data_IF_935353149839
#
_entry.id   IF_935353149839
#
_cell.length_a   1.000
_cell.length_b   1.000
_cell.length_c   1.000
_cell.angle_alpha   90.00
_cell.angle_beta   90.00
_cell.angle_gamma   90.00
#
_symmetry.space_group_name_H-M   'P 1'
#
loop_
_entity.id
_entity.type
_entity.pdbx_description
1 polymer ?
#
# COMPACT_ATOMS: atom_id res chain seq x y z
N UNK A 1 -1.88 -33.11 11.77
CA UNK A 1 -3.31 -33.06 11.76
C UNK A 1 -2.14 -31.97 10.31
N UNK A 2 -3.68 -32.22 9.50
CA UNK A 2 -3.38 -31.11 8.44
C UNK A 2 -3.62 -29.25 8.66
N UNK A 3 -2.67 -28.89 8.47
CA UNK A 3 -2.36 -27.80 8.68
C UNK A 3 -3.49 -26.87 7.81
N UNK A 4 -4.38 -25.61 8.05
CA UNK A 4 -5.15 -25.45 7.22
C UNK A 4 -4.43 -24.28 6.53
N UNK A 5 -4.72 -24.39 5.00
CA UNK A 5 -3.64 -23.32 4.25
C UNK A 5 -3.88 -21.97 4.63
N UNK A 6 -2.56 -21.43 4.56
CA UNK A 6 -2.62 -20.33 4.93
C UNK A 6 -3.35 -19.33 3.36
N UNK A 7 -3.76 -18.26 3.84
CA UNK A 7 -4.81 -17.28 3.00
C UNK A 7 -3.79 -15.63 3.02
N UNK A 8 -3.64 -15.35 2.07
CA UNK A 8 -2.84 -14.21 1.90
C UNK A 8 -3.83 -13.34 1.39
N UNK A 9 -4.14 -11.62 2.09
CA UNK A 9 -4.83 -10.49 0.97
C UNK A 9 -3.69 -9.63 0.38
N UNK A 10 -3.92 -9.56 -0.60
CA UNK A 10 -3.24 -8.41 -1.20
C UNK A 10 -3.54 -7.41 -1.74
N UNK A 11 -3.28 -6.14 -1.24
CA UNK A 11 -4.25 -4.66 -1.79
C UNK A 11 -3.09 -4.07 -2.13
N UNK A 12 -3.19 -3.55 -3.21
CA UNK A 12 -2.11 -2.82 -3.91
C UNK A 12 -2.18 -1.17 -3.69
N UNK A 13 -1.25 -0.27 -4.43
CA UNK A 13 -1.20 1.11 -4.05
C UNK A 13 -2.50 1.33 -5.48
N UNK A 14 -3.21 1.88 -5.22
CA UNK A 14 -3.94 3.13 -6.14
C UNK A 14 -4.65 4.21 -5.49
N UNK A 15 -4.04 4.62 -4.41
CA UNK A 15 -4.26 6.26 -3.99
C UNK A 15 -5.74 5.88 -3.53
N UNK A 16 -7.12 6.91 -4.15
CA UNK A 16 -8.47 7.24 -3.58
C UNK A 16 -9.04 6.41 -4.17
N UNK A 17 -8.63 5.39 -5.10
CA UNK A 17 -9.16 3.99 -5.81
C UNK A 17 -9.14 3.32 -4.64
N UNK A 18 -8.22 2.76 -3.59
CA UNK A 18 -8.47 2.08 -2.43
C UNK A 18 -9.82 2.01 -1.87
N UNK A 19 -10.89 2.58 -2.42
CA UNK A 19 -12.27 2.68 -1.83
C UNK A 19 -13.12 1.40 -2.39
N UNK A 20 -12.65 1.09 -3.63
CA UNK A 20 -12.93 -0.17 -4.30
C UNK A 20 -12.63 -0.95 -3.90
N UNK A 21 -11.35 -1.17 -3.29
CA UNK A 21 -10.69 -2.71 -2.54
C UNK A 21 -11.51 -2.67 -1.06
N UNK A 22 -12.27 -1.37 -0.92
CA UNK A 22 -12.90 -1.67 0.25
C UNK A 22 -14.00 -2.29 -0.14
N UNK A 23 -15.19 -1.46 -1.08
CA UNK A 23 -15.81 -2.10 -1.68
C UNK A 23 -16.06 -3.95 -1.98
N UNK A 24 -14.98 -4.38 -2.17
CA UNK A 24 -14.71 -5.89 -2.86
C UNK A 24 -14.68 -6.29 -1.39
N UNK A 25 -14.17 -5.56 0.14
CA UNK A 25 -14.11 -6.51 1.13
C UNK A 25 -14.90 -6.09 1.96
N UNK A 26 -16.48 -5.34 1.72
CA UNK A 26 -18.06 -5.47 2.07
C UNK A 26 -18.40 -6.61 1.15
N UNK A 27 -18.38 -6.43 0.03
CA UNK A 27 -19.25 -7.42 -0.46
C UNK A 27 -18.75 -9.43 0.04
N UNK A 28 -17.71 -9.41 0.01
CA UNK A 28 -17.12 -10.58 1.00
C UNK A 28 -17.38 -10.67 1.94
N UNK A 29 -17.04 -9.95 3.12
CA UNK A 29 -18.06 -10.15 4.19
C UNK A 29 -19.62 -10.25 3.97
N UNK A 30 -20.10 -9.85 3.43
CA UNK A 30 -21.73 -10.06 2.92
C UNK A 30 -22.03 -11.62 2.83
N UNK A 31 -20.73 -12.21 1.77
CA UNK A 31 -20.87 -13.02 0.70
C UNK A 31 -20.96 -14.36 1.91
N UNK A 32 -19.86 -14.25 3.04
CA UNK A 32 -19.57 -14.92 4.22
C UNK A 32 -20.12 -15.04 5.56
N UNK A 33 -21.00 -13.82 5.77
CA UNK A 33 -22.27 -14.22 6.43
C UNK A 33 -23.59 -14.60 6.00
N UNK A 34 -24.11 -14.49 4.40
CA UNK A 34 -24.91 -15.27 4.04
C UNK A 34 -24.94 -16.84 3.67
N UNK A 35 -23.38 -17.27 3.99
CA UNK A 35 -22.87 -18.68 3.53
C UNK A 35 -23.24 -19.66 4.39
N UNK A 36 -24.05 -20.89 3.88
CA UNK A 36 -24.58 -22.03 4.75
C UNK A 36 -23.81 -22.35 5.87
N UNK A 37 -23.72 -22.41 7.08
CA UNK A 37 -22.63 -23.10 7.93
C UNK A 37 -21.68 -21.80 9.16
N UNK A 38 -22.14 -20.85 8.47
CA UNK A 38 -21.31 -19.24 8.71
C UNK A 38 -21.55 -19.53 10.49
N UNK A 39 -21.75 -20.36 10.85
CA UNK A 39 -21.14 -20.08 12.88
C UNK A 39 -20.21 -19.61 12.85
N UNK A 40 -18.68 -20.06 12.21
CA UNK A 40 -17.29 -19.18 12.10
C UNK A 40 -17.20 -17.87 11.00
N UNK A 41 -18.24 -17.47 10.52
CA UNK A 41 -18.12 -16.30 9.51
C UNK A 41 -18.08 -14.85 10.42
N UNK A 42 -17.85 -14.73 11.56
CA UNK A 42 -17.01 -13.58 12.76
C UNK A 42 -15.40 -13.79 12.40
N UNK A 43 -15.00 -14.84 12.17
CA UNK A 43 -13.31 -15.10 11.89
C UNK A 43 -12.98 -14.59 10.83
N UNK A 44 -11.75 -13.73 11.00
CA UNK A 44 -10.80 -13.40 10.12
C UNK A 44 -10.56 -14.58 8.82
N UNK A 45 -11.06 -14.03 7.29
CA UNK A 45 -10.63 -14.78 6.45
C UNK A 45 -9.12 -15.04 5.90
N UNK A 46 -7.85 -14.25 6.62
CA UNK A 46 -7.05 -14.08 5.95
C UNK A 46 -6.02 -13.98 6.95
N UNK A 47 -4.99 -14.57 6.86
CA UNK A 47 -3.80 -15.13 7.92
C UNK A 47 -2.58 -14.03 7.65
N UNK A 48 -2.66 -13.77 6.26
CA UNK A 48 -1.66 -12.79 6.01
C UNK A 48 -2.08 -11.43 5.26
N UNK A 49 -1.68 -10.44 5.57
CA UNK A 49 -1.50 -8.49 4.87
C UNK A 49 -0.95 -8.49 4.73
N UNK A 50 -1.03 -7.82 2.92
CA UNK A 50 0.02 -6.87 2.52
C UNK A 50 -0.74 -6.33 1.59
N UNK A 51 0.04 -4.88 1.85
CA UNK A 51 -0.14 -3.54 1.39
C UNK A 51 0.91 -2.60 0.59
N UNK A 52 0.58 -1.85 -0.37
CA UNK A 52 1.46 -1.21 -1.07
C UNK A 52 0.46 -0.01 -1.12
N UNK A 53 0.78 1.70 -0.25
CA UNK A 53 0.16 2.69 -0.57
C UNK A 53 -0.81 3.09 -0.18
N UNK A 54 -1.74 3.45 -0.65
CA UNK A 54 -3.38 2.93 0.47
C UNK A 54 -4.10 2.12 0.49
N UNK A 55 -3.22 0.69 -0.17
CA UNK A 55 -3.29 -0.77 0.38
C UNK A 55 -2.65 -0.98 1.57
N UNK A 56 -1.82 -0.61 1.80
CA UNK A 56 -1.03 -0.53 3.50
C UNK A 56 -1.80 -0.34 4.04
N UNK A 57 -2.65 1.03 4.27
CA UNK A 57 -2.88 1.79 5.32
C UNK A 57 -4.47 0.74 5.30
N UNK A 58 -5.24 0.01 4.30
CA UNK A 58 -6.11 -0.72 4.81
C UNK A 58 -5.42 -1.95 5.08
N UNK A 59 -4.65 -2.65 4.59
CA UNK A 59 -4.24 -3.65 4.57
C UNK A 59 -3.76 -3.91 6.70
N UNK A 60 -3.50 -3.15 6.78
CA UNK A 60 -2.60 -2.50 8.57
C UNK A 60 -4.22 -1.71 9.35
N UNK A 61 -4.91 -1.54 8.88
CA UNK A 61 -6.30 -1.13 9.26
C UNK A 61 -7.10 -2.53 10.36
N UNK A 62 -6.63 -3.44 9.14
CA UNK A 62 -7.57 -4.94 9.21
C UNK A 62 -6.56 -5.61 9.88
N UNK A 63 -5.28 -5.82 9.88
CA UNK A 63 -4.59 -6.44 10.62
C UNK A 63 -4.41 -6.55 11.65
N UNK A 64 -4.89 -5.23 12.19
CA UNK A 64 -4.96 -4.67 13.88
C UNK A 64 -5.77 -4.69 14.66
N UNK A 65 -6.87 -5.44 13.66
CA UNK A 65 -8.41 -5.58 13.61
C UNK A 65 -9.03 -7.02 13.49
N UNK A 66 -7.65 -7.65 13.40
CA UNK A 66 -7.85 -9.07 12.73
C UNK A 66 -9.06 -9.62 13.46
N UNK A 67 -9.02 -9.61 15.18
CA UNK A 67 -9.87 -10.15 15.78
C UNK A 67 -11.38 -10.10 15.50
N UNK A 68 -11.56 -8.76 14.41
CA UNK A 68 -13.02 -8.35 13.97
C UNK A 68 -12.73 -7.84 12.70
N UNK A 69 -12.92 -9.02 12.26
CA UNK A 69 -13.12 -8.79 10.21
C UNK A 69 -13.76 -7.68 9.98
N UNK A 70 -15.16 -7.93 9.97
CA UNK A 70 -16.62 -7.57 9.81
C UNK A 70 -16.53 -6.07 10.14
N UNK A 71 -15.75 -5.28 11.70
CA UNK A 71 -16.12 -4.15 12.03
C UNK A 71 -14.75 -3.33 11.31
N UNK A 72 -13.66 -4.47 11.19
CA UNK A 72 -12.03 -3.55 10.37
C UNK A 72 -13.06 -3.44 9.10
N UNK A 73 -13.47 -3.84 7.83
CA UNK A 73 -14.47 -3.89 7.01
C UNK A 73 -15.84 -2.59 7.41
N UNK A 74 -16.02 -2.43 7.79
CA UNK A 74 -17.05 -1.87 8.51
C UNK A 74 -16.75 -0.14 8.39
N UNK A 75 -15.12 -0.33 9.31
CA UNK A 75 -14.62 0.96 9.85
C UNK A 75 -14.15 1.38 8.39
N UNK A 76 -13.54 0.85 7.47
CA UNK A 76 -13.10 1.20 6.20
C UNK A 76 -13.95 1.76 5.59
N UNK A 77 -15.14 1.18 4.83
CA UNK A 77 -16.34 1.69 4.72
C UNK A 77 -16.36 3.11 4.78
N UNK A 78 -16.52 3.37 6.13
CA UNK A 78 -17.33 4.86 6.51
C UNK A 78 -16.24 5.74 6.27
N UNK A 79 -14.60 5.27 6.30
CA UNK A 79 -13.44 6.35 6.09
C UNK A 79 -13.61 6.24 4.69
N UNK A 80 -13.25 5.46 4.36
CA UNK A 80 -13.57 5.94 2.32
C UNK A 80 -15.02 6.75 1.98
N UNK A 81 -16.03 6.41 2.55
CA UNK A 81 -17.13 6.84 2.47
C UNK A 81 -16.98 8.19 2.16
N UNK A 82 -16.40 9.08 3.62
CA UNK A 82 -16.44 10.35 4.15
C UNK A 82 -15.38 10.69 3.86
N UNK A 83 -14.01 10.64 3.26
CA UNK A 83 -13.06 10.79 3.03
C UNK A 83 -13.12 12.22 2.00
N UNK A 84 -13.10 13.29 2.25
CA UNK A 84 -13.25 14.43 1.29
C UNK A 84 -11.35 14.60 0.98
N UNK A 85 -11.60 15.60 -0.29
CA UNK A 85 -10.18 15.79 -0.82
C UNK A 85 -9.38 16.97 0.36
N UNK A 86 -9.88 17.83 1.28
CA UNK A 86 -9.46 18.70 1.85
C UNK A 86 -8.82 18.17 3.05
N UNK A 87 -9.32 16.65 3.73
CA UNK A 87 -8.66 15.73 4.36
C UNK A 87 -7.14 14.83 4.21
N UNK A 88 -6.93 14.50 3.23
CA UNK A 88 -6.15 14.30 2.44
C UNK A 88 -5.13 15.36 1.60
N UNK A 89 -5.18 16.89 1.40
CA UNK A 89 -4.73 17.43 0.88
C UNK A 89 -5.23 19.20 1.73
N UNK A 90 -4.56 19.66 2.78
CA UNK A 90 -4.90 21.11 2.64
C UNK A 90 -5.07 22.13 1.40
N UNK A 91 -5.90 22.38 0.70
CA UNK A 91 -6.34 23.32 -0.26
C UNK A 91 -6.21 24.67 0.41
N UNK A 92 -4.93 24.96 0.95
CA UNK A 92 -4.44 25.73 1.12
C UNK A 92 -4.86 27.20 -0.13
N UNK A 93 -5.88 27.37 -0.91
CA UNK A 93 -5.78 28.55 -2.02
C UNK A 93 -5.50 29.34 -2.05
N UNK A 94 -4.85 30.53 -0.65
CA UNK A 94 -4.23 31.15 -0.73
C UNK A 94 -2.75 31.16 -0.69
N UNK A 95 -1.91 29.40 -0.05
CA UNK A 95 -1.01 29.57 -0.41
C UNK A 95 -0.10 28.97 -1.62
N UNK A 96 -0.78 28.63 -2.45
CA UNK A 96 -0.51 28.33 -4.07
C UNK A 96 -0.46 29.81 -4.78
N UNK A 97 -0.88 30.89 -4.58
CA UNK A 97 -0.73 32.32 -5.31
C UNK A 97 0.48 32.25 -4.35
N UNK A 98 1.11 32.41 -3.04
CA UNK A 98 2.71 33.02 -2.75
C UNK A 98 3.26 31.94 -3.43
N UNK A 99 3.28 30.86 -2.96
CA UNK A 99 3.67 29.87 -3.98
C UNK A 99 4.41 30.51 -5.88
N UNK A 100 3.04 30.47 -6.61
CA UNK A 100 3.31 30.73 -7.91
C UNK A 100 4.00 32.24 -8.32
N UNK A 101 4.03 32.82 -7.07
CA UNK A 101 4.44 34.15 -7.05
C UNK A 101 5.69 34.12 -7.14
N UNK A 102 6.38 33.15 -6.43
CA UNK A 102 7.50 33.07 -6.32
C UNK A 102 8.19 32.04 -7.10
N UNK A 103 7.55 31.37 -8.00
CA UNK A 103 8.48 30.60 -9.51
C UNK A 103 8.49 32.02 -10.65
N UNK A 104 7.23 32.85 -10.38
CA UNK A 104 7.39 34.09 -11.20
C UNK A 104 8.92 34.69 -10.76
N UNK A 105 9.01 35.06 -9.45
CA UNK A 105 10.35 35.75 -9.14
C UNK A 105 11.89 34.94 -9.62
N UNK A 106 11.52 33.54 -8.98
CA UNK A 106 12.61 33.07 -9.71
C UNK A 106 12.48 32.77 -11.06
N UNK A 107 11.85 32.45 -12.05
CA UNK A 107 11.68 33.17 -13.73
C UNK A 107 11.91 34.03 -13.69
N UNK A 108 11.56 35.53 -13.28
CA UNK A 108 12.09 36.55 -13.62
C UNK A 108 12.83 37.23 -13.46
N UNK A 109 13.32 37.07 -12.24
CA UNK A 109 14.46 37.87 -11.10
C UNK A 109 15.75 36.95 -11.10
N UNK A 110 15.26 35.55 -10.67
CA UNK A 110 16.50 34.68 -9.93
C UNK A 110 17.21 33.69 -10.73
N UNK A 111 17.79 33.89 -12.07
CA UNK A 111 19.11 33.43 -12.15
C UNK A 111 20.01 34.06 -11.42
N UNK A 112 19.90 35.22 -10.94
CA UNK A 112 20.48 36.32 -10.39
C UNK A 112 20.39 35.56 -8.89
N UNK A 113 19.87 35.28 -7.97
CA UNK A 113 19.54 35.13 -6.44
C UNK A 113 19.54 33.75 -6.62
N UNK A 114 19.66 32.58 -7.48
CA UNK A 114 20.18 31.13 -7.42
C UNK A 114 21.06 30.82 -7.07
N UNK A 115 22.17 31.46 -7.92
CA UNK A 115 23.29 31.10 -7.49
C UNK A 115 23.85 31.81 -6.21
N UNK A 116 23.35 32.41 -5.07
CA UNK A 116 23.31 32.58 -3.82
C UNK A 116 22.60 31.64 -2.58
N UNK A 117 21.81 30.85 -3.17
CA UNK A 117 20.74 30.14 -1.85
C UNK A 117 20.66 28.57 -2.19
N UNK A 118 21.67 28.07 -1.59
CA UNK A 118 20.90 26.13 -2.07
C UNK A 118 19.53 26.30 -1.29
N UNK A 119 18.71 26.54 -2.16
CA UNK A 119 16.99 26.27 -1.58
C UNK A 119 17.26 24.83 -2.07
N UNK A 120 17.08 23.70 -0.56
CA UNK A 120 16.27 22.64 -1.00
C UNK A 120 15.09 22.46 -1.31
N UNK A 121 14.12 21.92 -1.88
CA UNK A 121 12.84 22.20 -2.38
C UNK A 121 12.28 21.03 -1.41
N UNK A 122 11.59 22.04 -0.44
CA UNK A 122 10.61 21.15 0.81
C UNK A 122 9.55 20.75 0.33
N UNK A 123 9.04 19.48 0.40
CA UNK A 123 7.78 18.92 -0.16
C UNK A 123 6.21 19.83 0.09
N UNK A 124 5.99 19.82 -1.38
CA UNK A 124 5.13 21.22 -1.43
C UNK A 124 3.45 20.81 -0.89
N UNK A 125 3.16 20.24 0.29
CA UNK A 125 2.19 20.06 1.25
C UNK A 125 2.89 19.52 2.45
N UNK A 126 1.61 20.24 3.37
CA UNK A 126 2.18 19.46 4.73
C UNK A 126 1.31 18.08 5.04
N UNK A 127 2.36 17.27 5.49
CA UNK A 127 1.45 15.66 5.31
C UNK A 127 0.86 15.53 6.88
N UNK A 128 0.52 16.19 7.98
CA UNK A 128 0.01 16.53 9.07
C UNK A 128 -0.91 15.65 9.35
N UNK A 129 -2.45 15.85 8.32
CA UNK A 129 -3.44 15.51 8.22
C UNK A 129 -3.83 13.84 7.83
N UNK A 130 -2.91 13.35 6.98
CA UNK A 130 -2.93 12.60 6.39
C UNK A 130 -2.31 11.55 8.05
N UNK A 131 -1.44 11.83 8.30
CA UNK A 131 -0.59 11.37 9.35
C UNK A 131 -1.69 11.20 10.36
N UNK A 132 -2.35 12.11 10.89
CA UNK A 132 -3.37 11.64 11.64
C UNK A 132 -4.85 11.26 11.68
N UNK A 133 -4.73 11.09 10.51
CA UNK A 133 -5.46 10.16 9.70
C UNK A 133 -5.70 8.84 10.25
N UNK A 134 -4.22 8.45 9.24
CA UNK A 134 -3.19 7.21 9.41
C UNK A 134 -3.79 6.69 11.18
N UNK A 135 -3.23 7.70 12.31
CA UNK A 135 -2.85 7.29 13.33
C UNK A 135 -4.30 6.50 14.36
N UNK A 136 -5.23 7.66 13.76
CA UNK A 136 -6.51 7.24 14.23
C UNK A 136 -7.01 5.81 13.93
N UNK A 137 -6.78 5.53 12.66
CA UNK A 137 -7.66 4.70 11.75
C UNK A 137 -6.79 3.35 12.35
N UNK A 138 -5.20 3.45 11.87
CA UNK A 138 -4.48 2.09 12.23
C UNK A 138 -3.85 1.97 13.75
N UNK A 139 -4.63 1.64 14.89
CA UNK A 139 -3.86 1.15 15.97
C UNK A 139 -2.30 0.44 15.63
N UNK A 140 -1.95 0.76 15.21
CA UNK A 140 -0.16 -0.40 15.28
C UNK A 140 0.41 -0.62 16.40
N UNK A 141 -0.21 -0.24 17.57
CA UNK A 141 0.28 -0.82 18.79
C UNK A 141 -0.65 -2.41 18.89
N UNK A 142 -1.39 -2.24 18.62
CA UNK A 142 -2.23 -3.78 18.76
C UNK A 142 -1.81 -5.14 17.76
N UNK A 143 -1.37 -4.38 16.79
CA UNK A 143 -0.33 -5.36 15.91
C UNK A 143 0.49 -6.73 16.41
N UNK A 144 1.11 -6.40 17.25
CA UNK A 144 2.12 -7.40 18.54
C UNK A 144 1.19 -8.57 18.82
N UNK A 145 -0.05 -7.57 19.67
CA UNK A 145 -0.77 -8.70 20.27
C UNK A 145 -1.53 -9.17 19.19
N UNK A 146 -2.18 -8.98 18.21
CA UNK A 146 -2.74 -9.95 16.76
C UNK A 146 -2.13 -11.23 16.67
N UNK A 147 -0.59 -10.87 16.36
CA UNK A 147 -0.08 -12.15 16.03
C UNK A 147 0.82 -12.86 16.63
N UNK A 148 0.79 -12.01 18.40
CA UNK A 148 0.19 -13.02 19.51
C UNK A 148 -0.68 -13.67 19.84
N UNK A 149 -2.10 -13.63 19.54
CA UNK A 149 -3.17 -14.10 19.85
C UNK A 149 -3.36 -15.19 19.03
N UNK A 150 -2.66 -14.98 17.69
CA UNK A 150 -3.06 -16.10 16.79
C UNK A 150 -4.37 -15.75 15.48
N UNK A 151 -4.69 -14.47 15.71
CA UNK A 151 -5.64 -13.73 14.71
C UNK A 151 -4.90 -13.51 13.35
N UNK A 152 -3.79 -13.06 13.16
CA UNK A 152 -2.87 -13.32 12.02
C UNK A 152 -1.34 -13.96 12.12
N UNK A 153 -1.22 -14.45 10.88
CA UNK A 153 -0.06 -14.92 10.47
C UNK A 153 1.23 -13.84 10.43
N UNK A 154 0.83 -12.70 9.35
CA UNK A 154 2.14 -11.41 9.10
C UNK A 154 1.01 -10.80 8.46
N UNK A 155 1.55 -9.41 8.69
CA UNK A 155 1.38 -7.89 8.14
C UNK A 155 2.69 -7.82 7.03
N UNK A 156 3.12 -7.26 6.10
CA UNK A 156 3.92 -6.71 5.18
C UNK A 156 3.69 -5.61 4.35
N UNK A 157 4.60 -4.46 4.60
CA UNK A 157 3.89 -3.43 4.15
C UNK A 157 5.45 -2.86 3.24
N UNK A 158 5.26 -2.61 1.61
CA UNK A 158 5.83 -2.50 0.76
C UNK A 158 5.99 -0.94 0.70
N UNK A 159 7.19 -0.24 0.71
CA UNK A 159 8.01 0.94 -0.04
C UNK A 159 9.12 1.10 -0.94
N UNK A 160 9.49 2.10 -1.59
CA UNK A 160 10.61 2.10 -2.44
C UNK A 160 11.21 3.22 -1.52
N UNK A 161 12.77 2.51 -1.52
CA UNK A 161 13.91 3.36 -1.48
C UNK A 161 14.09 4.59 -1.75
N UNK A 162 14.52 6.38 -1.35
CA UNK A 162 15.08 6.65 -2.44
C UNK A 162 16.08 6.60 -2.48
N UNK A 163 17.16 6.02 -1.36
CA UNK A 163 18.70 5.93 -1.92
C UNK A 163 19.16 5.29 -2.60
N UNK A 164 18.39 4.10 -2.47
CA UNK A 164 18.61 2.66 -3.53
C UNK A 164 17.88 2.58 -4.67
N UNK A 165 16.77 3.44 -5.19
CA UNK A 165 15.67 2.71 -5.97
C UNK A 165 15.36 1.49 -6.00
N UNK A 166 15.67 0.99 -4.86
CA UNK A 166 14.95 -0.57 -4.56
C UNK A 166 13.53 -0.91 -4.06
N UNK A 167 13.18 -1.83 -3.92
CA UNK A 167 11.38 -2.00 -2.83
C UNK A 167 11.69 -2.82 -1.72
N UNK A 168 11.61 -2.20 -0.78
CA UNK A 168 11.33 -2.88 0.71
C UNK A 168 10.80 -3.34 1.00
N UNK A 169 9.95 -4.76 1.49
CA UNK A 169 9.15 -5.00 2.05
C UNK A 169 9.15 -5.30 3.31
N UNK A 170 8.72 -4.54 4.35
CA UNK A 170 8.97 -4.60 5.94
C UNK A 170 7.89 -5.77 6.16
N UNK A 171 7.94 -6.55 6.93
CA UNK A 171 7.07 -7.40 7.73
C UNK A 171 7.46 -7.45 8.71
N UNK A 172 6.11 -7.83 9.97
CA UNK A 172 6.12 -8.27 11.19
C UNK A 172 5.11 -9.86 11.10
N UNK A 173 6.05 -10.58 11.37
CA UNK A 173 5.08 -12.15 11.51
C UNK A 173 5.26 -12.95 12.97
N UNK A 174 4.05 -13.49 12.80
CA UNK A 174 3.77 -14.11 14.23
C UNK A 174 5.54 -14.74 14.39
N UNK A 175 5.59 -15.74 13.45
CA UNK A 175 6.90 -16.71 13.61
C UNK A 175 7.99 -16.03 12.88
N UNK A 176 9.58 -16.66 13.39
CA UNK A 176 10.19 -16.27 12.28
C UNK A 176 10.71 -16.39 11.11
N UNK A 177 10.59 -15.55 9.74
CA UNK A 177 10.54 -15.56 8.62
C UNK A 177 11.63 -15.19 8.19
N UNK A 178 12.18 -16.01 7.21
CA UNK A 178 13.92 -15.42 6.56
C UNK A 178 13.58 -14.61 5.65
N UNK A 179 14.41 -13.14 6.00
CA UNK A 179 14.15 -12.42 5.24
C UNK A 179 14.42 -12.48 3.58
N UNK A 180 14.43 -12.18 2.71
CA UNK A 180 14.74 -12.34 1.32
C UNK A 180 15.09 -11.34 0.52
N UNK A 181 16.08 -11.67 -0.34
CA UNK A 181 16.73 -11.06 -1.10
C UNK A 181 16.73 -11.80 -2.85
N UNK A 182 15.90 -10.34 -3.78
CA UNK A 182 15.79 -10.75 -5.14
C UNK A 182 16.51 -8.80 -5.89
N UNK A 183 16.73 -9.28 -7.01
CA UNK A 183 16.86 -8.08 -8.06
C UNK A 183 16.55 -7.10 -7.79
N UNK A 184 16.47 -5.80 -6.99
CA UNK A 184 15.78 -4.71 -6.28
C UNK A 184 14.77 -5.00 -5.70
N UNK A 185 15.00 -6.15 -4.52
CA UNK A 185 13.85 -6.36 -3.55
C UNK A 185 14.22 -7.35 -2.52
N UNK A 186 13.87 -6.25 -1.41
CA UNK A 186 14.45 -6.90 -0.41
C UNK A 186 13.12 -7.03 0.36
N UNK A 187 12.85 -8.03 1.39
CA UNK A 187 12.22 -8.86 2.41
C UNK A 187 12.64 -8.64 3.28
N UNK A 188 11.98 -7.23 4.73
CA UNK A 188 12.86 -7.19 5.89
C UNK A 188 12.66 -7.29 7.34
N UNK A 189 12.41 -7.82 7.75
CA UNK A 189 11.66 -8.35 8.94
C UNK A 189 11.98 -6.79 10.00
N UNK A 190 10.67 -6.61 10.13
CA UNK A 190 10.69 -5.10 11.11
C UNK A 190 9.69 -5.21 12.34
N UNK A 191 9.95 -4.79 13.45
CA UNK A 191 8.36 -4.05 14.18
C UNK A 191 7.57 -2.88 13.36
N UNK A 192 6.68 -3.17 12.64
CA UNK A 192 5.76 -2.14 11.60
C UNK A 192 5.49 -1.22 12.82
N UNK A 193 5.65 -0.09 12.67
CA UNK A 193 4.89 1.34 13.09
C UNK A 193 4.31 2.01 11.75
N UNK A 194 3.99 3.30 12.55
CA UNK A 194 3.00 4.44 11.92
C UNK A 194 4.10 5.00 10.86
N UNK A 195 5.47 4.85 10.71
CA UNK A 195 6.18 5.45 9.99
C UNK A 195 6.57 4.78 8.37
N UNK A 196 6.46 3.38 8.88
CA UNK A 196 6.41 2.23 7.82
C UNK A 196 5.03 2.54 6.83
N UNK A 197 4.20 2.48 7.31
CA UNK A 197 2.97 3.35 6.66
C UNK A 197 2.52 4.51 5.76
N UNK A 198 3.60 5.27 6.81
CA UNK A 198 3.92 7.12 5.79
C UNK A 198 4.37 6.86 4.88
N UNK A 199 5.78 5.85 5.16
CA UNK A 199 6.32 5.49 3.84
C UNK A 199 6.12 4.94 2.62
N UNK A 200 5.52 3.99 3.09
CA UNK A 200 4.76 3.52 2.05
C UNK A 200 3.36 4.42 1.17
N UNK A 201 2.60 4.86 1.74
CA UNK A 201 1.85 6.01 1.10
C UNK A 201 2.31 7.19 0.68
N UNK A 202 3.79 7.84 0.77
CA UNK A 202 4.28 8.69 0.83
C UNK A 202 4.46 9.26 -0.96
N UNK A 203 3.36 9.56 -1.91
CA UNK A 203 3.10 9.50 -2.56
C UNK A 203 4.29 10.39 -3.50
N UNK A 204 5.07 10.88 -4.49
CA UNK A 204 6.15 11.58 -4.57
C UNK A 204 5.37 12.86 -4.98
N UNK A 205 6.17 13.84 -4.66
CA UNK A 205 6.03 15.71 -4.93
C UNK A 205 4.27 16.25 -3.94
N UNK A 206 3.98 15.09 -3.44
CA UNK A 206 2.54 15.43 -2.80
C UNK A 206 2.80 15.30 -1.17
N UNK A 207 3.53 13.95 -0.81
CA UNK A 207 4.13 13.88 0.10
C UNK A 207 5.55 13.83 0.40
N UNK A 208 5.78 14.36 1.40
CA UNK A 208 7.49 14.40 1.79
C UNK A 208 7.83 12.63 2.34
N UNK A 209 9.32 12.18 1.74
CA UNK A 209 9.62 10.88 2.38
C UNK A 209 9.52 10.93 3.73
N UNK A 210 9.54 9.64 4.40
CA UNK A 210 9.57 9.05 5.75
C UNK A 210 11.00 8.22 5.85
N UNK A 211 11.95 8.94 6.98
CA UNK A 211 12.86 8.37 7.53
C UNK A 211 12.57 6.86 8.25
N UNK A 212 12.84 6.00 7.82
CA UNK A 212 12.56 4.49 8.71
C UNK A 212 13.92 4.25 9.25
N UNK A 213 13.94 4.17 10.50
CA UNK A 213 14.47 3.74 11.38
C UNK A 213 14.63 2.22 11.48
N UNK A 214 16.13 1.57 10.95
CA UNK A 214 16.70 0.12 10.49
C UNK A 214 18.00 0.19 10.66
N UNK A 215 18.90 -0.98 11.24
CA UNK A 215 20.13 -1.22 11.18
C UNK A 215 20.60 -1.18 9.83
N UNK A 216 19.82 -2.14 9.02
CA UNK A 216 20.95 -2.31 7.57
C UNK A 216 19.69 -1.56 6.25
N UNK A 217 18.84 -1.69 6.94
CA UNK A 217 17.92 -0.93 6.00
C UNK A 217 17.19 0.60 6.19
N UNK A 218 17.87 1.29 7.20
CA UNK A 218 17.39 2.97 7.87
C UNK A 218 17.59 3.48 6.41
N UNK A 219 16.77 4.56 6.13
CA UNK A 219 16.82 5.78 4.95
C UNK A 219 15.36 6.43 4.70
N UNK A 220 15.56 6.92 3.91
CA UNK A 220 14.66 7.77 3.37
C UNK A 220 13.49 6.86 2.19
N UNK A 221 12.06 6.63 2.84
CA UNK A 221 11.33 5.69 1.47
C UNK A 221 10.22 6.82 1.36
N UNK A 222 9.66 6.37 0.58
CA UNK A 222 8.38 6.89 -0.27
C UNK A 222 7.44 5.56 -1.11
N UNK A 223 6.65 6.10 -1.67
CA UNK A 223 5.74 5.75 -2.04
C UNK A 223 5.89 4.13 -2.95
N UNK A 224 5.37 3.41 -2.09
CA UNK A 224 6.13 1.67 -2.79
C UNK A 224 5.69 1.11 -4.04
N UNK A 225 4.16 1.59 -4.19
CA UNK A 225 3.63 1.55 -5.97
C UNK A 225 4.73 1.85 -7.23
N UNK A 226 5.30 2.98 -7.04
CA UNK A 226 6.28 3.36 -7.97
C UNK A 226 7.07 1.54 -8.43
N UNK A 227 7.17 1.40 -10.06
CA UNK A 227 7.53 0.65 -10.47
C UNK A 227 7.83 -0.65 -9.72
N UNK A 228 6.56 -1.04 -9.22
CA UNK A 228 6.07 -2.32 -8.43
C UNK A 228 5.99 -3.09 -9.50
N UNK A 229 7.25 -4.38 -9.62
CA UNK A 229 7.19 -5.14 -10.38
C UNK A 229 6.30 -6.40 -10.30
N UNK A 230 6.42 -6.73 -8.85
CA UNK A 230 6.17 -7.93 -8.21
C UNK A 230 5.11 -8.00 -6.94
N UNK A 231 3.76 -7.47 -6.93
CA UNK A 231 3.08 -7.46 -5.66
C UNK A 231 3.06 -8.61 -4.78
N UNK A 232 3.34 -9.79 -5.82
CA UNK A 232 3.10 -10.99 -4.97
C UNK A 232 3.87 -11.80 -4.35
N UNK A 233 5.09 -11.37 -4.59
CA UNK A 233 6.17 -12.32 -3.73
C UNK A 233 6.08 -12.52 -2.11
N UNK A 234 6.03 -11.45 -1.74
CA UNK A 234 5.48 -11.11 -0.18
C UNK A 234 4.60 -12.34 0.38
N UNK A 235 3.47 -12.78 -0.34
CA UNK A 235 2.89 -13.69 -0.05
C UNK A 235 3.33 -14.94 -0.15
N UNK A 236 3.99 -15.14 -0.89
CA UNK A 236 4.91 -16.14 -1.23
C UNK A 236 5.69 -16.97 -0.11
N UNK A 237 6.68 -15.55 -0.10
CA UNK A 237 7.76 -15.79 1.55
C UNK A 237 6.97 -15.79 2.45
N UNK A 238 5.76 -15.06 2.96
CA UNK A 238 5.31 -15.28 3.84
C UNK A 238 4.50 -16.69 4.30
N UNK A 239 4.95 -17.95 3.43
CA UNK A 239 3.78 -19.19 3.61
C UNK A 239 2.70 -19.51 2.89
N UNK A 240 1.94 -18.06 2.55
CA UNK A 240 0.72 -18.58 1.72
C UNK A 240 0.64 -18.85 0.79
N UNK A 241 -1.04 -19.90 0.64
CA UNK A 241 -0.85 -21.21 -0.01
C UNK A 241 -2.16 -20.74 -0.96
N UNK A 242 -2.82 -19.84 -0.68
CA UNK A 242 -4.15 -19.10 -1.07
C UNK A 242 -4.00 -17.56 -1.21
N UNK A 243 -4.37 -16.76 -2.06
CA UNK A 243 -3.81 -15.58 -2.48
C UNK A 243 -5.47 -14.71 -2.64
N UNK A 244 -6.01 -14.26 -2.64
CA UNK A 244 -6.83 -13.30 -2.71
C UNK A 244 -6.07 -11.89 -2.77
N UNK A 245 -6.01 -11.53 -4.57
CA UNK A 245 -5.44 -9.92 -5.17
C UNK A 245 -6.38 -8.82 -4.82
N UNK A 246 -6.45 -7.79 -4.66
CA UNK A 246 -7.46 -6.81 -5.20
C UNK A 246 -6.60 -5.70 -5.52
N UNK A 247 -6.18 -5.31 -6.98
CA UNK A 247 -5.70 -4.26 -7.77
C UNK A 247 -7.22 -3.19 -7.53
N UNK A 248 -5.82 -2.47 -7.06
CA UNK A 248 -6.52 -0.35 -7.08
C UNK A 248 -6.51 0.22 -8.43
N UNK A 249 -5.45 -0.77 -9.58
CA UNK A 249 -5.09 -0.67 -10.92
C UNK A 249 -3.88 0.17 -11.47
N UNK A 250 -3.27 -0.45 -11.87
CA UNK A 250 -2.63 -0.03 -13.71
C UNK A 250 -2.82 -1.10 -14.45
N UNK A 251 -3.99 -0.72 -14.99
CA UNK A 251 -4.05 -1.72 -16.72
C UNK A 251 -3.28 -1.16 -17.86
N UNK A 252 -1.91 -1.59 -17.64
CA UNK A 252 -1.26 -1.60 -18.44
C UNK A 252 -0.96 -3.56 -19.23
N UNK A 253 -2.53 -3.52 -19.45
CA UNK A 253 -2.57 -5.09 -19.86
C UNK A 253 -1.93 -4.32 -21.29
N UNK A 254 -1.25 -5.30 -22.22
CA UNK A 254 -0.12 -4.70 -23.42
C UNK A 254 -1.68 -5.01 -24.25
N UNK A 255 -2.40 -4.78 -25.29
CA UNK A 255 -3.41 -4.58 -25.83
C UNK A 255 -2.72 -5.99 -26.50
N UNK A 256 -3.47 -7.41 -26.49
CA UNK A 256 -3.32 -8.35 -27.37
C UNK A 256 -3.41 -7.93 -28.73
N UNK A 257 -2.50 -7.09 -29.48
CA UNK A 257 -2.70 -7.54 -30.63
C UNK A 257 -3.19 -8.87 -31.11
N UNK A 258 -4.63 -9.21 -31.42
CA UNK A 258 -4.84 -10.43 -32.23
C UNK A 258 -4.08 -10.26 -33.30
N UNK A 259 -3.44 -10.68 -33.71
CA UNK A 259 -2.93 -11.28 -34.90
C UNK A 259 -4.00 -11.03 -35.92
N UNK A 260 -4.67 -10.46 -36.54
CA UNK A 260 -5.42 -10.80 -37.62
C UNK A 260 -5.12 -12.07 -38.51
N UNK A 261 -5.61 -13.02 -38.62
CA UNK A 261 -5.70 -14.02 -39.10
C UNK A 261 -6.44 -13.80 -40.51
N UNK A 262 -5.86 -12.98 -41.28
CA UNK A 262 -5.81 -13.02 -42.61
C UNK A 262 -4.84 -13.59 -43.47
N UNK A 263 -4.43 -14.60 -42.98
CA UNK A 263 -3.29 -15.36 -44.21
C UNK A 263 -4.55 -16.70 -44.66
N UNK A 264 -5.47 -16.26 -45.43
CA UNK A 264 -5.33 -17.15 -46.31
C UNK A 264 -4.49 -17.64 -46.94
N UNK A 265 -3.87 -18.84 -46.98
CA UNK A 265 -2.97 -20.10 -47.55
C UNK A 265 -3.97 -20.95 -47.86
N UNK A 266 -4.79 -21.34 -49.12
CA UNK A 266 -5.24 -22.37 -49.66
C UNK A 266 -4.22 -23.60 -49.81
N UNK A 267 -4.72 -24.80 -49.15
CA UNK A 267 -4.28 -25.85 -49.09
C UNK A 267 -4.53 -26.54 -51.13
N UNK A 268 -3.58 -26.82 -51.67
CA UNK A 268 -4.30 -27.47 -52.96
C UNK A 268 -4.80 -29.09 -52.05
N UNK A 269 -5.58 -29.39 -53.35
CA UNK A 269 -6.12 -30.82 -53.12
C UNK A 269 -5.34 -31.33 -54.20
N UNK A 270 -4.48 -32.24 -54.62
CA UNK A 270 -4.17 -33.36 -55.29
C UNK A 270 -3.20 -34.17 -54.86
#
# INVERSE_FOLDING_TARGET
>A
MMNTPLTALVLSGGGARAAYQVGVLKALDCLRRDAPGSAGARANPFDIFIGTSAGAINSAALACRADAFSDAVGLLCQVWSNVHAEQVYRTDSLGLMCSGAQWLTVLSLGWVLAHWQRVKPRSLLNNAPLAELVRRLVPMERLPDMLAAGHLHALALTASSYSTGEHVTFYHAREAITPWMRTQRHGVPSQLNHDHLLASSAIPFIFPACHIKHDDYGGWYGDGSMRQSAPLAPAVHLGAQRLLVIGAGRMHEPAIKRASASLLLAWPNA
#
